data_IF_651644561800
#
_entry.id   IF_651644561800
#
_cell.length_a   1.000
_cell.length_b   1.000
_cell.length_c   1.000
_cell.angle_alpha   90.00
_cell.angle_beta   90.00
_cell.angle_gamma   90.00
#
_symmetry.space_group_name_H-M   'P 1'
#
loop_
_entity.id
_entity.type
_entity.pdbx_description
1 polymer ?
#
# COMPACT_ATOMS: atom_id res chain seq x y z
N UNK A 1 34.82 -27.46 6.19
CA UNK A 1 34.20 -27.67 7.43
C UNK A 1 33.35 -26.49 7.16
N UNK A 2 32.20 -26.52 6.54
CA UNK A 2 30.93 -25.38 5.84
C UNK A 2 30.32 -25.17 7.31
N UNK A 3 30.85 -24.32 8.20
CA UNK A 3 29.70 -23.99 9.02
C UNK A 3 28.73 -22.41 9.06
N UNK A 4 27.97 -22.99 8.89
CA UNK A 4 26.34 -22.44 7.74
C UNK A 4 25.81 -21.67 8.62
N UNK A 5 25.90 -20.15 8.29
CA UNK A 5 25.77 -19.12 9.07
C UNK A 5 24.28 -18.82 8.30
N UNK A 6 23.60 -19.41 7.85
CA UNK A 6 22.41 -19.22 7.12
C UNK A 6 21.61 -20.94 7.09
N UNK A 7 20.64 -20.81 7.23
CA UNK A 7 19.64 -22.32 6.92
C UNK A 7 18.27 -21.83 5.81
N UNK A 8 17.47 -22.70 5.33
CA UNK A 8 16.67 -23.12 4.79
C UNK A 8 15.93 -23.92 4.51
N UNK A 9 14.32 -23.51 5.02
CA UNK A 9 13.24 -24.76 5.00
C UNK A 9 11.78 -24.16 4.30
N UNK A 10 11.11 -25.35 4.02
CA UNK A 10 9.43 -24.70 4.38
C UNK A 10 9.59 -24.41 5.60
N UNK A 11 8.57 -23.57 5.86
CA UNK A 11 7.93 -23.57 7.35
C UNK A 11 7.34 -24.59 7.54
N UNK A 12 7.81 -24.87 8.71
CA UNK A 12 6.77 -25.84 9.42
C UNK A 12 5.82 -25.88 10.20
N UNK A 13 5.61 -24.87 10.78
CA UNK A 13 4.55 -24.03 11.08
C UNK A 13 4.40 -22.63 10.98
N UNK A 14 2.86 -21.89 10.80
CA UNK A 14 2.70 -20.82 10.62
C UNK A 14 2.69 -19.81 11.83
N UNK A 15 4.07 -20.08 12.76
CA UNK A 15 3.92 -19.54 14.07
C UNK A 15 5.30 -18.26 13.97
N UNK A 16 6.17 -18.70 12.99
CA UNK A 16 7.39 -17.47 12.77
C UNK A 16 6.81 -16.21 12.24
N UNK A 17 7.85 -15.42 12.83
CA UNK A 17 7.50 -14.04 12.07
C UNK A 17 8.84 -13.30 11.45
N UNK A 18 8.57 -12.85 10.30
CA UNK A 18 10.05 -12.19 9.61
C UNK A 18 10.49 -11.11 10.41
N UNK A 19 11.79 -11.46 10.69
CA UNK A 19 12.40 -10.30 11.65
C UNK A 19 12.12 -8.79 11.01
N UNK A 20 12.75 -8.21 9.69
CA UNK A 20 12.39 -7.82 8.73
C UNK A 20 11.22 -6.76 8.29
N UNK A 21 10.36 -7.90 7.78
CA UNK A 21 8.93 -7.33 7.28
C UNK A 21 7.96 -7.40 8.98
N UNK A 22 8.15 -7.95 9.41
CA UNK A 22 7.10 -8.08 10.86
C UNK A 22 6.02 -9.22 10.45
N UNK A 23 5.85 -9.83 9.13
CA UNK A 23 5.04 -10.52 8.65
C UNK A 23 4.83 -11.72 9.21
N UNK A 24 3.48 -12.43 9.43
CA UNK A 24 3.63 -14.10 9.41
C UNK A 24 4.65 -14.82 8.69
N UNK A 25 5.16 -16.03 8.97
CA UNK A 25 5.79 -16.75 7.86
C UNK A 25 5.04 -17.89 7.71
N UNK A 26 4.36 -18.38 6.81
CA UNK A 26 2.59 -19.09 6.43
C UNK A 26 3.76 -20.53 6.53
N UNK A 27 2.87 -21.50 7.16
CA UNK A 27 3.17 -22.96 6.77
C UNK A 27 3.64 -23.53 5.32
N UNK A 28 4.68 -23.89 5.13
CA UNK A 28 5.33 -24.29 3.91
C UNK A 28 5.40 -23.18 3.08
N UNK A 29 5.44 -22.32 3.57
CA UNK A 29 6.54 -20.91 3.08
C UNK A 29 7.91 -21.17 3.17
N UNK A 30 9.07 -20.79 2.19
CA UNK A 30 10.00 -20.93 2.11
C UNK A 30 10.73 -19.96 2.69
N UNK A 31 11.51 -19.85 4.08
CA UNK A 31 12.45 -19.20 4.88
C UNK A 31 12.97 -19.45 5.08
N UNK A 32 14.26 -18.17 5.31
CA UNK A 32 15.73 -18.43 5.48
C UNK A 32 15.87 -17.50 6.91
N UNK A 33 16.68 -18.69 8.10
CA UNK A 33 17.30 -18.33 9.16
C UNK A 33 18.68 -17.98 9.02
N UNK A 34 19.12 -16.75 9.78
CA UNK A 34 20.44 -16.63 9.95
C UNK A 34 20.48 -16.87 11.83
N UNK A 35 21.66 -17.95 11.40
CA UNK A 35 21.87 -18.57 12.78
C UNK A 35 23.25 -17.72 13.51
N UNK A 36 22.58 -18.10 14.82
CA UNK A 36 23.60 -16.86 15.88
C UNK A 36 24.04 -18.15 16.79
N UNK A 37 25.47 -18.48 17.38
CA UNK A 37 25.37 -19.27 18.10
C UNK A 37 25.67 -17.96 19.89
N UNK A 38 25.23 -18.66 20.23
CA UNK A 38 25.36 -17.74 21.79
C UNK A 38 25.72 -19.20 22.62
N UNK A 39 27.19 -18.32 23.65
CA UNK A 39 27.36 -19.71 24.55
C UNK A 39 26.55 -19.04 26.01
N UNK A 40 25.83 -20.11 26.48
CA UNK A 40 24.78 -20.08 27.61
C UNK A 40 25.58 -21.35 28.49
N UNK A 41 26.40 -21.04 29.90
CA UNK A 41 26.25 -21.93 30.55
C UNK A 41 27.25 -22.88 30.08
N UNK A 42 28.10 -22.45 28.91
CA UNK A 42 29.38 -23.13 28.12
C UNK A 42 28.68 -24.26 27.63
N UNK A 43 27.44 -23.96 26.96
CA UNK A 43 26.93 -25.08 25.77
C UNK A 43 26.25 -23.95 24.99
N UNK A 44 26.85 -23.97 23.41
CA UNK A 44 26.96 -23.58 22.40
C UNK A 44 25.26 -23.52 22.15
N UNK A 45 24.64 -22.67 22.10
CA UNK A 45 23.17 -22.48 21.42
C UNK A 45 22.71 -22.06 19.87
N UNK A 46 22.41 -22.67 19.31
CA UNK A 46 22.13 -21.89 17.48
C UNK A 46 20.54 -21.19 18.10
N UNK A 47 20.75 -19.87 17.54
CA UNK A 47 19.34 -18.92 17.25
C UNK A 47 19.58 -18.96 16.23
N UNK A 48 18.54 -19.05 15.63
CA UNK A 48 17.71 -18.79 14.63
C UNK A 48 16.75 -17.65 14.38
N UNK A 49 17.12 -16.79 13.77
CA UNK A 49 16.70 -15.73 13.41
C UNK A 49 15.52 -15.52 12.41
N UNK A 50 14.19 -16.07 11.44
CA UNK A 50 13.87 -16.10 10.46
C UNK A 50 13.82 -14.87 9.56
N UNK A 51 13.70 -15.34 8.59
CA UNK A 51 13.13 -14.31 7.49
C UNK A 51 12.40 -14.59 6.51
N UNK A 52 11.54 -14.02 5.57
CA UNK A 52 11.10 -14.33 4.01
C UNK A 52 12.08 -14.09 3.36
N UNK A 53 12.15 -14.44 2.23
CA UNK A 53 12.95 -14.70 1.18
C UNK A 53 13.10 -13.04 0.49
N UNK A 54 12.58 -12.70 0.17
CA UNK A 54 12.77 -11.35 -0.12
C UNK A 54 13.32 -10.66 1.18
N UNK A 55 12.55 -10.41 1.98
CA UNK A 55 12.94 -9.18 2.99
C UNK A 55 14.37 -9.96 3.67
N UNK A 56 14.82 -11.23 3.32
CA UNK A 56 16.63 -11.51 3.52
C UNK A 56 17.07 -10.96 2.82
N UNK A 57 17.18 -10.83 1.35
CA UNK A 57 18.12 -10.27 0.55
C UNK A 57 17.81 -8.38 0.43
N UNK A 58 17.17 -8.11 0.99
CA UNK A 58 16.95 -6.59 1.50
C UNK A 58 17.69 -6.25 2.86
N UNK A 59 17.62 -6.99 3.68
CA UNK A 59 18.31 -6.86 5.21
C UNK A 59 19.96 -7.12 4.51
N UNK A 60 20.28 -7.94 3.66
CA UNK A 60 22.02 -8.16 3.13
C UNK A 60 22.34 -7.01 2.06
N UNK A 61 21.01 -6.17 1.79
CA UNK A 61 21.95 -5.21 0.71
C UNK A 61 22.72 -4.47 1.94
N UNK A 62 21.53 -4.32 3.12
CA UNK A 62 21.84 -3.15 4.05
C UNK A 62 23.23 -3.53 4.72
N UNK A 63 23.58 -4.68 4.85
CA UNK A 63 24.46 -5.17 5.82
C UNK A 63 25.82 -4.42 5.39
N UNK A 64 26.72 -3.77 6.37
CA UNK A 64 27.67 -3.33 5.85
C UNK A 64 28.97 -3.94 5.54
N UNK A 65 28.83 -4.98 6.06
CA UNK A 65 29.93 -6.39 6.02
C UNK A 65 29.55 -6.78 4.81
N UNK A 66 30.39 -7.13 3.62
CA UNK A 66 30.22 -8.17 2.85
C UNK A 66 30.18 -9.33 3.03
N UNK A 67 31.09 -9.72 3.82
CA UNK A 67 31.93 -11.24 4.50
C UNK A 67 31.08 -12.06 5.29
N UNK A 68 29.54 -11.26 5.36
CA UNK A 68 28.70 -11.86 6.23
C UNK A 68 27.24 -11.88 5.35
N UNK A 69 27.30 -11.88 3.84
CA UNK A 69 26.63 -11.79 3.04
C UNK A 69 26.21 -13.26 2.75
N UNK A 70 25.29 -13.71 2.26
CA UNK A 70 25.06 -14.88 1.57
C UNK A 70 25.50 -15.16 0.25
N UNK A 71 26.93 -15.70 -0.40
CA UNK A 71 27.84 -15.70 -0.88
C UNK A 71 27.55 -16.70 -2.57
N UNK A 72 27.39 -18.17 -2.21
CA UNK A 72 26.21 -19.28 -2.81
C UNK A 72 25.56 -19.58 -2.01
N UNK A 73 24.78 -20.37 -2.84
CA UNK A 73 23.72 -21.48 -2.52
C UNK A 73 24.01 -22.56 -1.19
N UNK A 74 25.86 -23.01 -1.58
CA UNK A 74 26.37 -23.79 -0.72
C UNK A 74 26.62 -23.21 0.85
N UNK A 75 26.14 -22.06 0.98
CA UNK A 75 26.20 -21.15 2.19
C UNK A 75 25.58 -21.47 3.12
N UNK A 76 24.46 -22.48 2.37
CA UNK A 76 22.62 -22.20 3.02
C UNK A 76 22.03 -23.69 3.27
N UNK A 77 22.30 -23.93 4.75
CA UNK A 77 21.94 -25.40 4.64
C UNK A 77 20.70 -25.55 4.72
N UNK A 78 20.48 -27.21 4.27
CA UNK A 78 18.70 -27.35 3.89
C UNK A 78 18.64 -26.94 2.28
N UNK A 79 19.24 -26.47 1.51
CA UNK A 79 18.74 -26.09 0.59
C UNK A 79 18.85 -27.03 -0.61
N UNK A 80 19.67 -28.07 -0.49
CA UNK A 80 18.95 -29.51 -1.11
C UNK A 80 17.63 -30.41 -0.72
N UNK A 81 16.98 -29.83 0.42
CA UNK A 81 16.01 -30.04 0.81
C UNK A 81 14.42 -29.75 0.22
N UNK A 82 14.64 -28.27 -0.17
CA UNK A 82 13.88 -28.02 -1.32
C UNK A 82 14.25 -28.78 -2.95
N UNK A 83 12.46 -28.50 -3.42
CA UNK A 83 11.85 -28.75 -4.47
C UNK A 83 12.79 -28.35 -5.71
N UNK A 84 13.13 -29.09 -6.55
CA UNK A 84 13.96 -28.46 -7.44
C UNK A 84 13.48 -27.34 -8.07
N UNK A 85 12.16 -26.89 -8.50
CA UNK A 85 11.78 -25.72 -9.30
C UNK A 85 12.04 -24.03 -8.15
N UNK A 86 12.22 -24.68 -6.71
CA UNK A 86 12.08 -23.81 -5.94
C UNK A 86 13.64 -23.48 -5.19
N UNK A 87 14.54 -24.64 -5.48
CA UNK A 87 16.20 -24.70 -5.87
C UNK A 87 16.29 -23.06 -6.85
N UNK A 88 16.14 -23.27 -8.81
CA UNK A 88 16.19 -22.43 -9.17
C UNK A 88 15.97 -21.13 -8.94
N UNK A 89 14.70 -21.36 -8.04
CA UNK A 89 14.22 -20.05 -8.15
C UNK A 89 14.96 -18.69 -6.90
N UNK A 90 15.98 -19.35 -5.76
CA UNK A 90 16.39 -19.18 -5.05
C UNK A 90 17.91 -18.80 -5.77
N UNK A 91 18.41 -19.44 -6.08
CA UNK A 91 19.27 -19.35 -7.25
C UNK A 91 19.41 -18.63 -8.18
N UNK A 92 18.41 -18.06 -8.80
CA UNK A 92 17.63 -16.90 -9.24
C UNK A 92 18.12 -15.77 -8.54
N UNK A 93 17.26 -15.73 -7.57
CA UNK A 93 17.16 -14.43 -6.73
C UNK A 93 18.47 -13.99 -6.36
N UNK A 94 19.42 -15.02 -5.83
CA UNK A 94 20.79 -14.85 -5.44
C UNK A 94 21.58 -14.18 -6.57
N UNK A 95 21.61 -14.31 -7.35
CA UNK A 95 21.91 -14.06 -8.93
C UNK A 95 21.46 -12.34 -9.58
N UNK A 96 20.59 -12.04 -9.35
CA UNK A 96 19.78 -11.28 -9.40
C UNK A 96 20.11 -10.57 -8.46
N UNK A 97 20.48 -10.83 -6.98
CA UNK A 97 20.44 -9.93 -5.96
C UNK A 97 22.11 -9.43 -6.26
N UNK A 98 23.26 -9.75 -6.69
CA UNK A 98 24.21 -9.66 -6.88
C UNK A 98 24.76 -9.05 -8.14
N UNK A 99 23.84 -8.73 -8.91
CA UNK A 99 23.74 -8.18 -10.00
C UNK A 99 23.35 -6.53 -9.72
N UNK A 100 24.33 -5.37 -9.69
CA UNK A 100 24.20 -4.57 -9.65
C UNK A 100 23.20 -3.64 -10.85
N UNK A 101 23.24 -4.19 -11.57
CA UNK A 101 22.44 -4.07 -12.58
C UNK A 101 20.95 -3.97 -12.77
N UNK A 102 20.28 -4.53 -11.64
CA UNK A 102 18.94 -5.24 -11.61
C UNK A 102 18.32 -4.57 -10.29
N UNK A 103 17.38 -3.57 -10.77
CA UNK A 103 16.32 -3.58 -9.61
C UNK A 103 16.24 -4.33 -8.84
N UNK A 104 16.80 -4.90 -7.49
CA UNK A 104 16.19 -6.26 -6.89
C UNK A 104 15.48 -5.29 -5.97
N UNK A 105 14.16 -5.49 -5.07
CA UNK A 105 13.63 -7.05 -5.71
C UNK A 105 13.07 -7.33 -6.71
N UNK A 106 12.88 -8.39 -7.35
CA UNK A 106 12.44 -8.65 -8.80
C UNK A 106 11.02 -8.55 -8.73
N UNK A 107 10.29 -7.91 -9.87
CA UNK A 107 8.72 -7.93 -9.98
C UNK A 107 8.69 -9.17 -9.57
N UNK A 108 7.56 -9.60 -8.64
CA UNK A 108 7.06 -11.25 -8.31
C UNK A 108 6.88 -11.80 -10.24
N UNK A 109 7.61 -12.98 -10.38
CA UNK A 109 6.86 -13.32 -11.86
C UNK A 109 5.37 -14.31 -11.52
N UNK A 110 5.13 -14.14 -12.46
CA UNK A 110 3.83 -14.89 -12.11
C UNK A 110 3.51 -16.29 -12.83
N UNK A 111 3.16 -16.59 -11.46
CA UNK A 111 3.26 -18.18 -10.90
C UNK A 111 2.64 -18.81 -12.38
N UNK A 112 3.18 -19.52 -13.29
CA UNK A 112 2.69 -20.75 -14.01
C UNK A 112 1.92 -22.07 -13.41
N UNK A 113 0.82 -22.06 -13.12
CA UNK A 113 0.33 -23.49 -12.43
C UNK A 113 0.60 -24.41 -13.46
N UNK A 114 1.40 -25.71 -13.22
CA UNK A 114 1.21 -26.69 -13.63
C UNK A 114 -0.26 -27.39 -13.07
N UNK A 115 -1.21 -28.15 -14.53
CA UNK A 115 -2.63 -28.71 -14.21
C UNK A 115 -2.31 -30.10 -13.40
N UNK A 116 -3.63 -30.39 -12.31
CA UNK A 116 -4.44 -31.82 -12.51
C UNK A 116 -5.69 -31.31 -11.91
N UNK A 117 -6.61 -31.79 -12.62
CA UNK A 117 -7.74 -32.02 -12.99
C UNK A 117 -8.73 -32.43 -11.31
N UNK A 118 -9.85 -31.96 -10.90
CA UNK A 118 -11.01 -31.56 -11.17
C UNK A 118 -11.72 -31.48 -9.98
N UNK A 119 -13.07 -30.65 -9.33
CA UNK A 119 -13.78 -29.80 -10.27
C UNK A 119 -13.57 -28.30 -9.91
N UNK A 120 -13.47 -27.27 -10.42
CA UNK A 120 -14.40 -26.48 -11.19
C UNK A 120 -15.80 -25.56 -10.55
N UNK A 121 -16.12 -24.80 -10.73
CA UNK A 121 -15.28 -23.62 -11.41
C UNK A 121 -15.96 -22.20 -10.40
N UNK A 122 -15.27 -20.73 -10.24
CA UNK A 122 -15.20 -20.13 -11.07
C UNK A 122 -13.96 -18.77 -10.72
N UNK A 123 -13.01 -18.74 -11.08
CA UNK A 123 -11.95 -17.85 -10.74
C UNK A 123 -11.63 -17.02 -12.19
N UNK A 124 -11.80 -15.74 -12.45
CA UNK A 124 -11.07 -14.81 -12.87
C UNK A 124 -10.60 -13.94 -11.98
N UNK A 125 -9.82 -13.11 -12.87
CA UNK A 125 -8.76 -12.47 -12.70
C UNK A 125 -8.66 -11.70 -11.50
N UNK A 126 -7.87 -10.90 -10.24
CA UNK A 126 -7.38 -10.09 -9.79
C UNK A 126 -6.37 -9.30 -10.30
N UNK A 127 -6.76 -8.09 -10.58
CA UNK A 127 -5.53 -7.00 -11.17
C UNK A 127 -4.55 -6.16 -9.85
N UNK A 128 -3.83 -5.36 -10.58
CA UNK A 128 -2.07 -5.12 -10.15
C UNK A 128 -2.82 -4.42 -8.61
N UNK A 129 -1.45 -4.90 -7.64
CA UNK A 129 -1.03 -4.00 -6.15
C UNK A 129 -1.11 -2.63 -6.96
N UNK A 130 -1.93 -1.32 -6.20
CA UNK A 130 -1.05 0.08 -6.03
C UNK A 130 -0.54 -0.23 -5.57
N UNK A 131 0.29 0.83 -5.63
CA UNK A 131 1.90 1.41 -5.09
C UNK A 131 1.38 1.78 -3.59
N UNK A 132 2.70 1.64 -2.79
CA UNK A 132 2.32 2.28 -1.21
C UNK A 132 1.90 3.63 -1.77
N UNK A 133 1.47 4.42 -0.91
CA UNK A 133 1.08 5.32 -0.63
C UNK A 133 2.23 5.79 -0.73
N UNK A 134 2.77 6.56 -1.21
CA UNK A 134 3.68 7.52 -1.32
C UNK A 134 2.75 9.27 -1.25
N UNK A 135 2.97 9.55 -0.17
CA UNK A 135 2.28 10.95 -0.63
C UNK A 135 2.41 11.49 -2.20
N UNK A 136 1.67 11.64 -2.48
CA UNK A 136 1.46 12.72 -4.37
C UNK A 136 2.59 13.35 -3.75
N UNK A 137 3.67 13.77 -4.50
CA UNK A 137 5.09 14.21 -4.42
C UNK A 137 4.23 16.20 -5.17
N UNK A 138 3.13 16.69 -4.32
CA UNK A 138 2.21 17.96 -4.34
C UNK A 138 4.09 19.22 -5.73
N UNK A 139 3.15 19.13 -6.64
CA UNK A 139 3.82 20.14 -7.38
C UNK A 139 4.75 21.10 -6.39
N UNK A 140 5.97 21.54 -6.20
CA UNK A 140 6.48 22.21 -5.69
C UNK A 140 6.02 24.31 -5.59
N UNK A 141 5.92 24.36 -4.78
CA UNK A 141 5.00 25.73 -4.77
C UNK A 141 5.94 26.60 -4.44
N UNK A 142 6.05 27.23 -5.94
CA UNK A 142 6.77 28.66 -5.95
C UNK A 142 6.68 29.65 -5.00
N UNK A 143 7.58 30.32 -4.59
CA UNK A 143 7.37 31.21 -3.63
C UNK A 143 6.90 32.67 -3.98
N UNK A 144 5.42 32.81 -3.52
CA UNK A 144 4.54 33.97 -3.98
C UNK A 144 4.15 35.09 -2.58
N UNK A 145 4.28 36.02 -3.14
CA UNK A 145 3.88 37.14 -2.18
C UNK A 145 2.72 37.94 -2.87
N UNK A 146 2.00 38.09 -2.51
CA UNK A 146 0.86 39.31 -3.02
C UNK A 146 0.41 40.50 -1.77
N UNK A 147 0.42 41.51 -2.47
CA UNK A 147 -0.12 42.88 -1.66
C UNK A 147 -2.16 42.63 -2.04
N UNK A 148 -2.47 42.83 -0.53
CA UNK A 148 -3.86 42.96 -0.36
C UNK A 148 -4.53 43.89 0.44
N UNK A 149 -4.86 44.70 0.03
CA UNK A 149 -5.03 45.97 0.75
C UNK A 149 -6.85 46.31 1.71
N UNK A 150 -7.20 45.22 0.96
CA UNK A 150 -9.13 45.70 1.29
C UNK A 150 -9.52 43.88 1.79
N UNK A 151 -10.61 44.15 2.29
CA UNK A 151 -11.10 43.09 2.64
C UNK A 151 -11.72 42.06 1.37
N UNK A 152 -11.97 42.90 0.24
CA UNK A 152 -12.28 42.62 -1.20
C UNK A 152 -11.23 41.73 -1.68
N UNK A 153 -9.90 42.22 -1.55
CA UNK A 153 -8.22 41.66 -2.41
C UNK A 153 -8.34 40.20 -1.65
N UNK A 154 -8.28 40.33 0.13
CA UNK A 154 -8.77 39.15 0.61
C UNK A 154 -8.98 37.79 0.00
N UNK A 155 -10.96 38.34 -0.08
CA UNK A 155 -11.71 37.10 -0.63
C UNK A 155 -11.61 36.91 -1.87
N UNK A 156 -11.49 37.62 -2.58
CA UNK A 156 -10.44 37.38 -4.19
C UNK A 156 -9.69 36.37 -4.31
N UNK A 157 -8.56 36.50 -3.72
CA UNK A 157 -7.18 35.82 -3.17
C UNK A 157 -7.59 34.82 -2.35
N UNK A 158 -8.13 34.43 -1.54
CA UNK A 158 -9.12 33.13 -0.74
C UNK A 158 -9.42 32.21 -1.88
N UNK A 159 -10.48 32.96 -3.09
CA UNK A 159 -11.44 32.56 -3.47
C UNK A 159 -10.52 31.62 -4.99
N UNK A 160 -9.56 32.28 -5.11
CA UNK A 160 -8.21 31.67 -6.39
C UNK A 160 -7.43 30.98 -5.55
N UNK A 161 -7.23 30.94 -4.59
CA UNK A 161 -6.45 30.01 -3.58
C UNK A 161 -7.01 28.71 -3.83
N UNK A 162 -8.30 28.70 -3.51
CA UNK A 162 -9.71 27.37 -3.38
C UNK A 162 -9.48 26.78 -4.46
N UNK A 163 -8.90 27.37 -5.69
CA UNK A 163 -9.00 26.60 -7.24
C UNK A 163 -7.86 26.34 -7.17
N UNK A 164 -6.86 26.78 -6.76
CA UNK A 164 -5.03 26.51 -7.19
C UNK A 164 -5.16 25.08 -6.35
N UNK A 165 -5.71 25.30 -4.74
CA UNK A 165 -5.67 23.75 -3.63
C UNK A 165 -5.72 22.45 -4.33
N UNK A 166 -7.53 23.10 -5.39
CA UNK A 166 -8.21 21.58 -5.71
C UNK A 166 -7.41 21.32 -6.94
N UNK A 167 -6.87 22.07 -7.74
CA UNK A 167 -5.91 21.73 -9.11
C UNK A 167 -4.67 20.75 -8.43
N UNK A 168 -4.45 21.46 -6.98
CA UNK A 168 -3.19 20.50 -6.86
C UNK A 168 -4.20 19.14 -5.67
N UNK A 169 -5.01 19.01 -6.06
CA UNK A 169 -5.90 17.62 -6.12
C UNK A 169 -6.34 17.87 -4.07
N UNK A 170 -6.28 19.16 -3.19
CA UNK A 170 -6.68 19.41 -2.21
C UNK A 170 -8.33 18.73 -1.43
N UNK A 171 -8.28 17.99 -1.06
CA UNK A 171 -9.75 17.92 -0.26
C UNK A 171 -10.37 18.61 0.78
N UNK A 172 -10.55 19.90 -0.20
CA UNK A 172 -11.38 21.09 0.43
C UNK A 172 -12.64 20.64 0.31
N UNK A 173 -13.57 21.28 1.05
CA UNK A 173 -15.05 21.25 1.39
C UNK A 173 -15.70 21.34 0.09
N UNK A 174 -16.76 20.89 -0.58
CA UNK A 174 -17.35 20.77 -1.78
C UNK A 174 -18.30 21.80 -1.73
N UNK A 175 -18.63 22.83 -0.78
CA UNK A 175 -19.64 23.79 -0.70
C UNK A 175 -18.63 25.24 -0.67
N UNK A 176 -18.66 26.11 -1.88
CA UNK A 176 -17.85 27.21 -2.64
C UNK A 176 -17.47 27.81 -1.17
N UNK A 177 -18.41 28.62 -0.89
CA UNK A 177 -18.41 29.41 0.59
C UNK A 177 -18.11 28.62 1.64
N UNK A 178 -17.93 27.78 1.79
CA UNK A 178 -17.47 27.19 3.52
C UNK A 178 -15.59 26.65 2.87
N UNK A 179 -15.29 26.39 1.05
CA UNK A 179 -13.94 26.01 0.94
C UNK A 179 -13.39 27.63 1.11
N UNK A 180 -14.08 28.79 0.81
CA UNK A 180 -13.68 30.42 0.76
C UNK A 180 -13.41 30.62 1.99
N UNK A 181 -14.52 30.26 3.26
CA UNK A 181 -14.15 30.71 4.25
C UNK A 181 -12.79 30.27 4.98
N UNK A 182 -13.36 28.95 4.82
CA UNK A 182 -11.59 28.12 5.43
C UNK A 182 -10.09 28.90 4.52
N UNK A 183 -10.27 28.87 3.25
CA UNK A 183 -8.99 29.47 2.76
C UNK A 183 -8.75 31.05 3.53
N UNK A 184 -9.66 31.62 3.73
CA UNK A 184 -9.59 32.85 4.09
C UNK A 184 -9.23 33.06 4.91
N UNK A 185 -9.51 32.06 6.12
CA UNK A 185 -8.52 31.72 7.64
C UNK A 185 -7.15 31.89 7.44
N UNK A 186 -6.50 31.36 6.20
CA UNK A 186 -5.36 30.64 6.22
C UNK A 186 -4.72 31.70 5.15
N UNK A 187 -5.13 32.36 4.46
CA UNK A 187 -4.66 34.15 3.86
C UNK A 187 -4.44 34.91 5.01
N UNK A 188 -5.48 34.71 5.98
CA UNK A 188 -5.62 35.71 7.06
C UNK A 188 -3.73 35.48 8.30
N UNK A 189 -4.07 34.37 8.17
CA UNK A 189 -2.82 34.23 8.76
C UNK A 189 -1.41 34.13 8.41
N UNK A 190 -1.35 33.83 7.01
CA UNK A 190 -0.09 34.38 6.21
C UNK A 190 -0.09 35.55 6.03
N UNK A 191 -0.58 36.31 6.53
CA UNK A 191 -0.25 38.32 6.36
C UNK A 191 0.38 38.80 6.90
N UNK A 192 0.89 39.30 6.28
CA UNK A 192 1.73 40.65 6.59
C UNK A 192 1.58 42.18 6.52
N UNK A 193 0.89 42.77 7.57
CA UNK A 193 0.44 43.92 7.21
C UNK A 193 -0.37 44.10 5.54
N UNK A 194 -0.17 44.68 4.39
CA UNK A 194 -0.58 44.50 3.41
C UNK A 194 -0.56 44.07 2.42
N UNK A 195 1.28 42.42 2.68
CA UNK A 195 1.24 41.94 1.98
C UNK A 195 0.80 40.32 2.55
N UNK A 196 0.11 39.19 2.04
CA UNK A 196 0.00 37.88 2.12
C UNK A 196 0.94 37.19 1.14
N UNK A 197 1.63 36.33 2.33
CA UNK A 197 2.31 34.98 1.42
C UNK A 197 1.61 34.04 0.79
N UNK A 198 1.52 33.51 -0.34
CA UNK A 198 0.66 32.95 -0.84
C UNK A 198 1.46 31.37 -0.67
N UNK A 199 2.23 31.58 -1.02
CA UNK A 199 3.03 30.33 -0.61
C UNK A 199 2.54 29.52 0.76
N UNK A 200 3.19 30.28 1.64
CA UNK A 200 2.70 29.63 3.17
C UNK A 200 1.36 29.47 3.50
N UNK A 201 0.35 30.06 2.59
CA UNK A 201 -1.09 29.62 2.72
C UNK A 201 -1.77 28.87 2.16
N UNK A 202 -0.86 28.70 0.73
CA UNK A 202 -1.17 27.06 -0.12
C UNK A 202 -0.46 25.53 1.11
N UNK A 203 0.74 26.13 1.87
CA UNK A 203 1.46 25.39 2.46
C UNK A 203 0.59 24.79 3.37
N UNK A 204 -0.03 25.82 4.38
CA UNK A 204 -0.90 25.45 5.22
C UNK A 204 -2.16 24.71 4.86
N UNK A 205 -2.86 24.82 3.99
CA UNK A 205 -3.66 23.85 3.24
C UNK A 205 -3.11 22.92 2.87
N UNK A 206 -2.33 22.52 2.62
CA UNK A 206 -1.94 21.34 1.73
C UNK A 206 -1.54 20.36 3.73
N UNK A 207 -1.22 21.22 4.32
CA UNK A 207 -1.33 20.36 5.68
C UNK A 207 -2.32 20.60 6.46
N UNK A 208 -3.40 21.29 6.31
CA UNK A 208 -5.03 20.95 6.88
C UNK A 208 -5.81 20.62 6.45
N UNK A 209 -5.74 20.27 4.96
CA UNK A 209 -6.91 19.87 4.05
C UNK A 209 -5.89 18.31 3.66
N UNK A 210 -5.00 18.04 3.64
CA UNK A 210 -3.96 17.11 2.66
C UNK A 210 -4.86 16.65 1.63
N UNK A 211 -4.26 15.44 0.59
CA UNK A 211 -4.93 15.31 -0.61
C UNK A 211 -6.17 14.58 -0.48
N UNK A 212 -7.15 14.87 -1.66
CA UNK A 212 -8.21 14.18 -2.10
C UNK A 212 -7.75 12.35 -2.19
N UNK A 213 -7.29 11.57 -1.61
CA UNK A 213 -7.55 10.32 -2.11
C UNK A 213 -8.22 9.71 -3.40
N UNK A 214 -7.96 9.54 -4.31
CA UNK A 214 -8.23 9.06 -5.87
C UNK A 214 -7.56 7.38 -5.99
N UNK A 215 -8.33 7.09 -6.50
CA UNK A 215 -7.87 5.67 -6.98
C UNK A 215 -8.17 5.41 -8.20
N UNK A 216 -7.04 5.25 -8.95
CA UNK A 216 -7.34 4.96 -10.59
C UNK A 216 -7.80 4.30 -10.73
N UNK A 217 -9.05 4.22 -11.73
CA UNK A 217 -9.89 3.41 -12.07
C UNK A 217 -10.06 3.48 -13.83
N UNK A 218 -10.40 2.61 -14.25
CA UNK A 218 -10.61 2.20 -15.93
C UNK A 218 -11.84 3.31 -16.62
N UNK A 219 -12.90 3.53 -15.19
CA UNK A 219 -14.02 4.19 -15.10
C UNK A 219 -14.45 5.58 -14.48
N UNK A 220 -14.39 6.65 -14.35
CA UNK A 220 -14.22 7.53 -13.46
C UNK A 220 -14.95 7.76 -12.71
N UNK A 221 -16.77 7.27 -13.02
CA UNK A 221 -17.78 7.42 -12.37
C UNK A 221 -17.64 6.57 -11.46
N UNK A 222 -16.92 5.22 -11.44
CA UNK A 222 -16.84 4.19 -10.22
C UNK A 222 -15.48 4.54 -9.37
N UNK A 223 -14.92 5.79 -9.58
CA UNK A 223 -13.81 6.33 -8.71
C UNK A 223 -14.33 6.41 -7.17
N UNK A 224 -15.31 6.89 -7.02
CA UNK A 224 -15.45 7.56 -5.87
C UNK A 224 -16.13 5.66 -5.08
N UNK A 225 -16.81 4.99 -5.94
CA UNK A 225 -16.82 3.64 -4.97
C UNK A 225 -16.06 2.77 -5.25
N UNK A 226 -15.10 2.97 -5.89
CA UNK A 226 -14.06 2.20 -5.92
C UNK A 226 -13.00 2.44 -4.49
N UNK A 227 -12.98 3.82 -4.24
CA UNK A 227 -12.45 4.11 -3.04
C UNK A 227 -12.68 3.98 -2.12
N UNK A 228 -14.63 4.14 -1.70
CA UNK A 228 -14.87 3.88 -0.39
C UNK A 228 -14.57 2.32 0.04
N UNK A 229 -14.98 1.98 -0.94
CA UNK A 229 -14.12 0.15 -0.53
C UNK A 229 -12.86 0.07 -0.36
N UNK A 230 -12.14 0.66 -0.40
CA UNK A 230 -10.57 0.80 -0.74
C UNK A 230 -10.50 1.37 0.79
N UNK A 231 -10.91 2.45 1.42
CA UNK A 231 -10.57 2.77 2.31
C UNK A 231 -11.47 1.60 3.86
N UNK A 232 -12.96 1.19 3.71
CA UNK A 232 -12.98 0.22 4.28
C UNK A 232 -11.87 -1.30 4.42
N UNK A 233 -11.55 -1.16 3.44
CA UNK A 233 -10.30 -2.63 3.17
C UNK A 233 -9.33 -1.81 4.11
N UNK A 234 -9.03 -0.78 3.93
CA UNK A 234 -7.39 -0.32 4.88
C UNK A 234 -7.87 0.22 6.45
N UNK A 235 -8.78 0.05 6.46
CA UNK A 235 -9.48 0.51 8.12
C UNK A 235 -9.82 -1.18 8.70
N UNK A 236 -10.04 -1.94 8.26
CA UNK A 236 -10.25 -3.37 8.64
C UNK A 236 -8.63 -4.11 8.88
N UNK A 237 -8.09 -3.87 8.00
CA UNK A 237 -6.38 -4.29 8.21
C UNK A 237 -5.90 -3.75 9.12
N UNK A 238 -5.99 -1.88 9.43
CA UNK A 238 -5.24 -1.78 10.47
C UNK A 238 -5.99 -2.12 11.97
N UNK A 239 -6.94 -2.64 11.92
CA UNK A 239 -7.98 -3.40 12.90
C UNK A 239 -7.45 -4.91 13.35
N UNK A 240 -6.28 -5.51 12.48
CA UNK A 240 -6.22 -6.90 12.51
C UNK A 240 -7.00 -7.35 11.58
N UNK A 241 -8.67 -7.23 11.02
CA UNK A 241 -9.44 -8.32 10.63
C UNK A 241 -9.05 -8.64 8.54
N UNK A 242 -7.95 -8.79 8.86
CA UNK A 242 -7.26 -9.43 7.61
C UNK A 242 -8.14 -10.26 6.54
N UNK A 243 -9.56 -10.41 7.39
CA UNK A 243 -10.56 -11.57 6.09
C UNK A 243 -11.49 -10.30 5.25
N UNK A 244 -12.05 -9.94 5.82
CA UNK A 244 -12.74 -8.16 5.83
C UNK A 244 -11.81 -7.44 5.00
N UNK A 245 -10.83 -6.94 5.52
CA UNK A 245 -9.66 -6.53 4.77
C UNK A 245 -9.51 -6.84 3.49
N UNK A 246 -9.43 -8.56 3.47
CA UNK A 246 -9.29 -8.76 1.55
C UNK A 246 -10.14 -8.71 0.90
N UNK A 247 -11.28 -9.01 1.63
CA UNK A 247 -12.48 -9.30 1.16
C UNK A 247 -12.79 -7.82 0.00
N UNK A 248 -12.96 -7.02 1.19
CA UNK A 248 -13.27 -5.04 0.44
C UNK A 248 -12.20 -5.12 -0.47
N UNK A 249 -10.83 -4.76 -0.33
CA UNK A 249 -9.92 -5.11 -1.10
C UNK A 249 -10.09 -6.19 -2.70
N UNK A 250 -10.86 -6.83 -3.02
CA UNK A 250 -11.21 -7.59 -3.96
C UNK A 250 -12.14 -6.97 -4.52
N UNK A 251 -13.43 -6.35 -3.86
CA UNK A 251 -14.47 -5.67 -3.88
C UNK A 251 -13.60 -4.03 -4.60
N UNK A 252 -12.94 -3.68 -4.32
CA UNK A 252 -12.47 -2.43 -4.38
C UNK A 252 -11.58 -2.30 -5.91
N UNK A 253 -10.99 -3.45 -6.04
CA UNK A 253 -9.44 -3.76 -7.53
C UNK A 253 -11.06 -3.83 -8.56
N UNK A 254 -11.97 -5.00 -7.95
CA UNK A 254 -13.19 -5.40 -9.45
C UNK A 254 -13.80 -3.48 -9.64
N UNK A 255 -14.15 -3.15 -8.76
CA UNK A 255 -15.12 -1.61 -9.13
C UNK A 255 -14.29 -1.22 -10.19
N UNK A 256 -12.83 -0.95 -9.92
CA UNK A 256 -11.19 0.10 -10.40
C UNK A 256 -11.19 -0.37 -11.68
N UNK A 257 -11.47 -1.68 -11.82
CA UNK A 257 -10.80 -2.37 -13.32
C UNK A 257 -12.70 -2.36 -13.98
N UNK A 258 -13.15 -1.96 -13.75
CA UNK A 258 -14.92 -1.92 -14.93
C UNK A 258 -14.79 -1.14 -15.11
N UNK A 259 -14.47 -1.21 -16.54
CA UNK A 259 -15.27 -0.27 -17.74
C UNK A 259 -15.97 0.13 -18.07
N UNK A 260 -17.53 -0.08 -17.51
CA UNK A 260 -18.83 0.43 -17.60
C UNK A 260 -19.10 1.01 -16.21
N UNK A 261 -19.95 1.91 -16.14
CA UNK A 261 -20.39 2.80 -15.17
C UNK A 261 -21.14 2.16 -14.09
N UNK A 262 -20.57 1.37 -12.80
CA UNK A 262 -21.49 0.65 -11.91
C UNK A 262 -22.85 1.46 -11.89
N UNK A 263 -24.33 1.01 -12.03
CA UNK A 263 -25.49 1.38 -11.72
C UNK A 263 -26.18 0.95 -10.75
N UNK A 264 -25.70 -0.58 -10.33
CA UNK A 264 -26.59 -0.92 -9.30
C UNK A 264 -25.30 -1.96 -8.47
N UNK A 265 -25.80 -2.43 -7.35
CA UNK A 265 -25.36 -3.72 -7.06
C UNK A 265 -25.58 -4.62 -7.53
N UNK A 266 -26.63 -5.05 -7.86
CA UNK A 266 -27.52 -6.48 -8.72
C UNK A 266 -26.75 -6.12 -10.22
N UNK A 267 -26.49 -5.22 -10.64
CA UNK A 267 -24.82 -5.28 -12.00
C UNK A 267 -23.99 -6.14 -11.61
N UNK A 268 -23.41 -5.98 -10.59
CA UNK A 268 -21.79 -6.60 -10.39
C UNK A 268 -22.58 -7.74 -9.98
N UNK A 269 -23.48 -8.33 -9.54
CA UNK A 269 -23.88 -9.83 -9.49
C UNK A 269 -22.56 -11.23 -9.77
N UNK A 270 -22.21 -10.60 -11.37
CA UNK A 270 -21.52 -11.97 -12.12
C UNK A 270 -19.98 -11.49 -11.64
N UNK A 271 -19.57 -10.05 -11.17
CA UNK A 271 -17.95 -9.59 -10.84
C UNK A 271 -17.56 -10.26 -9.95
N UNK A 272 -16.06 -10.75 -10.21
CA UNK A 272 -15.47 -11.69 -8.97
C UNK A 272 -15.29 -10.55 -7.53
N UNK A 273 -15.76 -11.52 -6.76
CA UNK A 273 -15.37 -11.01 -4.90
C UNK A 273 -16.41 -10.17 -4.35
N UNK A 274 -17.53 -9.92 -5.22
CA UNK A 274 -18.73 -9.16 -4.95
C UNK A 274 -19.81 -9.67 -4.74
N UNK A 275 -19.64 -9.83 -3.52
CA UNK A 275 -20.93 -10.74 -2.45
C UNK A 275 -22.41 -9.96 -2.29
N UNK A 276 -23.43 -10.52 -1.88
CA UNK A 276 -24.42 -9.85 -1.58
C UNK A 276 -24.47 -8.60 -0.45
N UNK A 277 -23.75 -8.69 0.28
CA UNK A 277 -23.57 -7.54 1.45
C UNK A 277 -22.94 -6.73 0.71
N UNK A 278 -21.86 -6.50 -0.09
CA UNK A 278 -21.24 -5.75 -0.98
C UNK A 278 -21.99 -4.87 -1.99
N UNK A 279 -22.93 -5.49 -2.73
CA UNK A 279 -24.22 -5.37 -3.53
C UNK A 279 -24.80 -4.38 -2.64
N UNK A 280 -25.58 -4.29 -1.43
CA UNK A 280 -26.29 -3.77 -1.17
C UNK A 280 -25.83 -2.02 -0.68
N UNK A 281 -23.92 -2.27 -0.25
CA UNK A 281 -23.26 -1.19 0.06
C UNK A 281 -23.16 -0.46 -1.45
N UNK A 282 -22.58 -0.85 -2.32
CA UNK A 282 -22.86 -0.32 -3.82
C UNK A 282 -23.94 0.32 -3.37
N UNK A 283 -25.46 -0.36 -3.56
CA UNK A 283 -26.52 0.10 -4.31
C UNK A 283 -26.67 1.59 -2.72
N UNK A 284 -26.36 1.47 -1.61
CA UNK A 284 -26.42 1.96 -0.87
C UNK A 284 -25.40 3.40 -1.35
N UNK A 285 -24.43 3.67 -1.81
CA UNK A 285 -23.52 4.55 -1.81
C UNK A 285 -24.11 5.28 -3.66
N UNK A 286 -24.90 4.49 -4.21
CA UNK A 286 -25.35 4.75 -5.38
C UNK A 286 -26.46 6.13 -4.98
N UNK A 287 -27.09 5.57 -3.74
CA UNK A 287 -28.23 6.02 -3.68
C UNK A 287 -27.96 7.42 -2.61
N UNK A 288 -27.14 7.64 -1.43
CA UNK A 288 -26.71 8.16 -0.52
C UNK A 288 -25.53 9.13 -0.35
N UNK A 289 -24.38 8.74 -1.40
CA UNK A 289 -22.97 8.85 -1.54
C UNK A 289 -21.68 8.89 -0.55
N UNK A 290 -22.59 7.15 0.17
CA UNK A 290 -21.69 6.47 1.94
C UNK A 290 -22.33 6.04 2.06
N UNK A 291 -21.20 4.94 2.56
CA UNK A 291 -21.58 3.76 3.01
C UNK A 291 -21.78 3.83 4.56
N UNK A 292 -22.75 3.56 5.27
CA UNK A 292 -23.21 3.74 6.90
C UNK A 292 -21.88 3.04 7.30
N UNK A 293 -21.66 1.97 7.06
CA UNK A 293 -20.86 1.14 7.88
C UNK A 293 -19.11 1.69 7.16
N UNK A 294 -18.82 2.32 6.32
CA UNK A 294 -17.81 2.98 6.21
C UNK A 294 -17.33 4.50 7.19
N UNK A 295 -18.70 4.67 7.60
CA UNK A 295 -18.69 6.32 8.41
C UNK A 295 -18.63 5.63 9.79
N UNK A 296 -19.20 4.29 10.11
CA UNK A 296 -19.03 4.03 11.39
C UNK A 296 -17.81 3.58 12.00
N UNK A 297 -17.07 2.69 10.75
CA UNK A 297 -15.62 2.04 10.90
C UNK A 297 -14.51 3.54 11.08
N UNK A 298 -15.07 4.90 10.82
CA UNK A 298 -14.09 5.80 10.43
C UNK A 298 -14.39 6.28 11.87
N UNK A 299 -15.50 6.47 12.56
CA UNK A 299 -16.01 7.39 13.88
C UNK A 299 -15.41 6.09 15.26
N UNK A 300 -14.76 4.75 14.83
CA UNK A 300 -14.80 3.88 15.98
C UNK A 300 -12.94 3.92 16.26
#
# INVERSE_FOLDING_TARGET
MSSYTFSVEYAKSGRSTCKVSGEKIEKGEIRIAKNSEIDRDGESITMQTWHKVIPFFQMMKRMRKKENQLKTMDDLAGFDELEDEDQEKLEKMLSDFHDPDVDFPPEAPKKEKKKRKQAEDDEEEEPAKPKKNARPSLPEIEPEVREAKAAKDLRALAEELVGRCRARGLDLPNDEEVARQKMGSLVLAARSGSTVDVAAAIKAADEQFGVKKTVETECPENAGLALAFTEMSSIYFKQGDKMRGGAYKKVAATIAGEADPITSGKACKSLPGIGKASMEKIDEFLSTGKIAKLEELKAA
#
